data_IF_567886302899
#
_entry.id   IF_567886302899
#
_cell.length_a   1.000
_cell.length_b   1.000
_cell.length_c   1.000
_cell.angle_alpha   90.00
_cell.angle_beta   90.00
_cell.angle_gamma   90.00
#
_symmetry.space_group_name_H-M   'P 1'
#
loop_
_entity.id
_entity.type
_entity.pdbx_description
1 polymer ?
#
# COMPACT_ATOMS: atom_id res chain seq x y z
N UNK A 1 3.65 27.60 -9.09
CA UNK A 1 4.46 26.58 -8.04
C UNK A 1 5.02 26.03 -8.40
N UNK A 2 6.16 25.23 -7.59
CA UNK A 2 7.05 24.16 -7.65
C UNK A 2 5.98 22.79 -8.81
N UNK A 3 4.91 22.50 -7.89
CA UNK A 3 4.25 21.26 -8.43
C UNK A 3 3.36 21.21 -9.74
N UNK A 4 3.03 22.35 -10.02
CA UNK A 4 2.29 23.00 -11.27
C UNK A 4 3.93 22.78 -12.39
N UNK A 5 5.19 22.97 -12.40
CA UNK A 5 5.64 22.86 -13.21
C UNK A 5 6.07 21.32 -13.55
N UNK A 6 5.92 20.62 -12.46
CA UNK A 6 6.19 18.98 -12.84
C UNK A 6 4.85 17.95 -13.29
N UNK A 7 3.73 18.86 -12.55
CA UNK A 7 1.95 17.41 -12.37
C UNK A 7 1.38 18.71 -13.04
N UNK A 8 0.25 17.71 -13.87
CA UNK A 8 -1.01 18.18 -14.23
C UNK A 8 -2.07 18.48 -12.79
N UNK A 9 -2.44 19.43 -12.53
CA UNK A 9 -3.12 20.00 -11.18
C UNK A 9 -4.48 19.74 -11.44
N UNK A 10 -5.83 18.73 -11.08
CA UNK A 10 -7.29 18.45 -11.64
C UNK A 10 -7.58 19.52 -11.18
N UNK A 11 -7.76 20.38 -9.68
CA UNK A 11 -8.27 21.18 -9.35
C UNK A 11 -7.55 22.36 -8.53
N UNK A 12 -6.62 23.25 -9.47
CA UNK A 12 -5.94 24.34 -8.88
C UNK A 12 -6.68 25.07 -8.04
N UNK A 13 -7.91 25.56 -7.44
CA UNK A 13 -8.39 25.96 -6.12
C UNK A 13 -8.24 25.26 -5.60
N UNK A 14 -8.39 24.17 -5.25
CA UNK A 14 -7.87 23.09 -3.52
C UNK A 14 -6.66 23.44 -3.74
N UNK A 15 -5.44 23.54 -4.06
CA UNK A 15 -4.06 23.77 -3.99
C UNK A 15 -3.87 25.10 -2.46
N UNK A 16 -3.44 24.45 -1.47
CA UNK A 16 -2.75 25.02 -0.43
C UNK A 16 -1.68 25.47 -0.39
N UNK A 17 -1.45 26.99 -0.71
CA UNK A 17 -0.29 28.07 -0.48
C UNK A 17 0.58 28.01 0.59
N UNK A 18 1.48 27.53 0.75
CA UNK A 18 2.61 27.65 1.83
C UNK A 18 3.32 29.26 1.34
N UNK A 19 3.97 29.58 2.50
CA UNK A 19 5.32 30.78 2.28
C UNK A 19 6.41 29.99 2.13
N UNK A 20 6.90 28.90 1.94
CA UNK A 20 7.67 28.24 1.83
C UNK A 20 7.38 26.36 2.31
N UNK A 21 7.96 25.76 1.50
CA UNK A 21 8.04 24.16 1.55
C UNK A 21 8.94 23.49 2.47
N UNK A 22 8.86 22.60 2.90
CA UNK A 22 10.11 21.77 3.27
C UNK A 22 10.94 21.22 1.82
N UNK A 23 11.82 20.55 2.20
CA UNK A 23 12.56 20.25 1.05
C UNK A 23 12.31 18.78 0.34
N UNK A 24 11.11 17.65 1.27
CA UNK A 24 10.71 16.68 0.80
C UNK A 24 12.09 15.84 -0.33
N UNK A 25 12.96 15.30 0.38
CA UNK A 25 14.30 15.01 -0.14
C UNK A 25 13.63 13.31 -1.13
N UNK A 26 14.31 12.62 -1.74
CA UNK A 26 13.75 11.68 -2.41
C UNK A 26 14.31 9.84 -1.64
N UNK A 27 14.90 10.17 -0.82
CA UNK A 27 15.54 9.02 0.28
C UNK A 27 14.97 8.81 1.31
N UNK A 28 14.91 9.85 2.20
CA UNK A 28 13.55 9.44 3.02
C UNK A 28 13.59 11.30 3.84
N UNK A 29 12.02 10.91 4.44
CA UNK A 29 11.78 12.33 5.24
C UNK A 29 10.75 12.14 6.13
N UNK A 30 10.56 13.29 6.59
CA UNK A 30 9.44 13.19 7.73
C UNK A 30 8.35 14.47 7.54
N UNK A 31 7.18 13.74 7.86
CA UNK A 31 6.19 15.45 7.32
C UNK A 31 4.95 15.09 8.48
N UNK A 32 5.08 16.23 8.46
CA UNK A 32 4.17 16.54 10.33
C UNK A 32 2.87 17.69 9.63
N UNK A 33 1.85 17.51 9.28
CA UNK A 33 0.96 18.71 9.37
C UNK A 33 -0.16 19.09 10.48
N UNK A 34 0.17 20.18 11.30
CA UNK A 34 0.08 20.59 12.31
C UNK A 34 -1.15 21.84 11.96
N UNK A 35 -2.28 21.64 13.15
CA UNK A 35 -2.99 22.89 13.19
C UNK A 35 -2.65 23.74 14.02
N UNK A 36 -3.19 25.33 13.98
CA UNK A 36 -2.67 26.36 14.18
C UNK A 36 -2.25 26.70 15.66
N UNK A 37 -2.35 25.21 16.66
CA UNK A 37 -2.12 25.28 18.05
C UNK A 37 -1.06 24.56 18.05
N UNK A 38 -0.79 23.77 17.25
CA UNK A 38 0.34 22.68 17.14
C UNK A 38 0.35 21.59 17.52
N UNK A 39 -0.98 20.99 17.16
CA UNK A 39 -1.75 20.09 17.72
C UNK A 39 -1.70 19.11 16.26
N UNK A 40 -0.80 17.74 16.64
CA UNK A 40 -0.50 17.31 15.40
C UNK A 40 -2.04 16.14 14.57
N UNK A 41 -2.47 17.17 13.47
CA UNK A 41 -3.34 16.52 12.79
C UNK A 41 -3.18 15.07 11.95
N UNK A 42 -1.78 14.64 11.10
CA UNK A 42 -0.99 13.57 10.72
C UNK A 42 0.09 13.93 10.80
N UNK A 43 0.72 12.72 9.97
CA UNK A 43 2.26 12.26 10.29
C UNK A 43 2.90 11.59 9.49
N UNK A 44 4.04 11.68 8.89
CA UNK A 44 4.28 10.31 7.85
C UNK A 44 5.96 10.17 7.28
N UNK A 45 6.21 9.11 7.98
CA UNK A 45 7.79 8.99 8.07
C UNK A 45 7.52 7.98 6.25
N UNK A 46 8.55 8.76 5.42
CA UNK A 46 8.60 7.90 4.31
C UNK A 46 10.43 7.91 3.95
N UNK A 47 10.51 6.69 3.14
CA UNK A 47 11.81 5.82 2.21
C UNK A 47 11.58 5.77 1.06
N UNK A 48 12.75 5.99 0.07
CA UNK A 48 12.48 5.95 -1.59
C UNK A 48 11.77 3.95 -1.21
N UNK A 49 12.65 3.14 -0.24
CA UNK A 49 12.41 1.64 -0.76
C UNK A 49 10.49 1.70 -0.43
N UNK A 50 9.66 2.36 -0.27
CA UNK A 50 8.23 2.54 0.09
C UNK A 50 7.79 2.54 -1.42
N UNK A 51 8.77 2.87 -2.71
CA UNK A 51 8.67 2.80 -4.11
C UNK A 51 7.83 1.74 -4.34
N UNK A 52 7.30 1.18 -5.76
CA UNK A 52 7.00 0.32 -6.52
C UNK A 52 8.15 -0.52 -6.76
N UNK A 53 8.98 -1.72 -6.29
CA UNK A 53 10.37 -1.74 -6.78
C UNK A 53 11.20 -1.64 -8.11
N UNK A 54 9.91 -2.32 -9.20
CA UNK A 54 10.17 -2.36 -10.65
C UNK A 54 9.99 -1.00 -11.60
N UNK A 55 10.25 0.08 -10.44
CA UNK A 55 10.36 1.49 -11.08
C UNK A 55 11.63 1.35 -11.39
N UNK A 56 12.10 2.01 -12.46
CA UNK A 56 13.15 2.35 -13.67
C UNK A 56 13.67 3.88 -12.54
N UNK A 57 13.17 4.19 -12.01
CA UNK A 57 13.55 5.79 -11.35
C UNK A 57 12.48 6.05 -10.60
N UNK A 58 12.83 6.30 -9.04
CA UNK A 58 11.61 6.99 -8.30
C UNK A 58 11.35 8.37 -8.41
N UNK A 59 12.18 9.21 -9.02
CA UNK A 59 12.34 10.20 -8.73
C UNK A 59 11.39 11.20 -9.99
N UNK A 60 10.42 11.95 -9.31
CA UNK A 60 9.23 12.64 -9.63
C UNK A 60 7.70 11.71 -9.49
N UNK A 61 8.28 10.65 -8.80
CA UNK A 61 7.23 9.61 -8.03
C UNK A 61 6.61 10.22 -7.12
N UNK A 62 5.56 10.11 -6.91
CA UNK A 62 4.66 10.43 -5.65
C UNK A 62 4.40 9.36 -4.70
N UNK A 63 4.26 9.20 -3.73
CA UNK A 63 3.88 8.03 -2.90
C UNK A 63 2.42 8.71 -2.61
N UNK A 64 1.78 7.96 -2.56
CA UNK A 64 0.04 8.16 -2.61
C UNK A 64 -0.44 7.19 -1.49
N UNK A 65 -1.42 7.91 -0.69
CA UNK A 65 -2.04 6.37 0.18
C UNK A 65 -3.39 5.89 -0.26
N UNK A 66 -3.79 4.64 -0.05
CA UNK A 66 -4.58 3.83 -1.08
C UNK A 66 -6.02 4.66 -0.89
N UNK A 67 -5.86 4.47 0.82
CA UNK A 67 -7.19 4.94 1.49
C UNK A 67 -6.68 5.79 2.35
N UNK A 68 -7.96 7.09 2.34
CA UNK A 68 -7.30 7.81 3.16
C UNK A 68 -7.78 7.55 5.22
N UNK A 69 -8.27 6.45 5.28
CA UNK A 69 -8.79 6.11 6.52
C UNK A 69 -7.67 4.52 7.24
N UNK A 70 -6.86 4.55 6.32
CA UNK A 70 -5.75 3.45 6.36
C UNK A 70 -5.06 4.28 6.84
N UNK A 71 -3.97 3.39 7.93
CA UNK A 71 -3.32 4.36 8.89
C UNK A 71 -2.17 5.09 8.52
N UNK A 72 -1.55 6.67 8.37
CA UNK A 72 -0.58 7.10 7.30
C UNK A 72 0.84 6.32 7.76
N UNK A 73 0.49 6.06 9.11
CA UNK A 73 2.14 5.59 9.49
C UNK A 73 2.52 4.15 9.10
N UNK A 74 1.64 3.30 8.56
CA UNK A 74 2.19 2.05 8.14
C UNK A 74 2.27 2.39 6.23
N UNK A 75 3.39 1.76 6.11
CA UNK A 75 4.14 1.78 4.76
C UNK A 75 3.37 1.14 3.77
N UNK A 76 2.36 0.20 4.38
CA UNK A 76 1.47 -0.86 3.75
C UNK A 76 0.26 -0.28 2.88
N UNK A 77 -0.33 1.56 4.23
CA UNK A 77 -1.02 1.88 3.05
C UNK A 77 -0.82 3.13 2.07
N UNK A 78 0.39 2.79 1.47
CA UNK A 78 1.47 3.98 0.73
C UNK A 78 1.53 3.03 -0.80
N UNK A 79 1.29 3.58 -1.77
CA UNK A 79 1.95 2.89 -2.93
C UNK A 79 2.60 4.19 -4.23
N UNK A 80 3.51 3.94 -4.91
CA UNK A 80 4.10 5.01 -5.96
C UNK A 80 2.57 5.37 -6.66
N UNK A 81 2.14 6.45 -7.06
CA UNK A 81 1.07 6.71 -7.83
C UNK A 81 1.35 6.20 -8.90
N UNK A 82 0.56 6.43 -10.04
CA UNK A 82 0.64 5.28 -11.48
C UNK A 82 1.11 5.92 -12.22
N UNK A 83 1.59 5.21 -13.26
CA UNK A 83 2.53 6.06 -14.38
C UNK A 83 1.45 6.75 -15.50
N UNK A 84 0.26 5.89 -15.78
CA UNK A 84 -1.21 6.43 -16.14
C UNK A 84 -1.53 8.05 -16.05
N UNK A 85 -1.41 8.15 -14.22
CA UNK A 85 -1.65 9.43 -13.58
C UNK A 85 -0.49 10.09 -14.03
N UNK A 86 0.27 9.96 -14.51
CA UNK A 86 1.61 11.36 -14.46
C UNK A 86 2.51 11.15 -13.51
N UNK A 87 2.30 10.09 -12.63
CA UNK A 87 3.30 10.10 -11.17
C UNK A 87 3.09 10.86 -10.27
N UNK A 88 1.96 11.49 -10.42
CA UNK A 88 1.04 12.17 -8.79
C UNK A 88 -0.02 12.58 -9.64
N UNK A 89 -1.03 12.41 -8.45
CA UNK A 89 -2.43 13.27 -8.48
C UNK A 89 -2.91 14.16 -7.73
N UNK A 90 -1.76 14.91 -7.84
CA UNK A 90 -2.48 16.65 -6.43
C UNK A 90 -3.74 16.70 -7.19
N UNK A 91 -4.46 17.55 -5.88
CA UNK A 91 -5.66 17.89 -6.02
C UNK A 91 -6.71 17.07 -6.16
N UNK A 92 -6.61 15.54 -6.78
CA UNK A 92 -7.54 13.82 -7.57
C UNK A 92 -6.99 13.50 -6.65
N UNK A 93 -8.29 12.84 -6.66
CA UNK A 93 -8.45 11.22 -5.94
C UNK A 93 -7.23 10.74 -6.21
N UNK A 94 -6.29 10.19 -5.45
CA UNK A 94 -5.35 9.43 -5.32
C UNK A 94 -5.25 8.24 -6.43
N UNK A 95 -4.21 7.85 -7.74
CA UNK A 95 -4.37 6.58 -8.67
C UNK A 95 -4.20 5.90 -7.99
N UNK A 96 -4.02 5.05 -6.98
CA UNK A 96 -3.87 4.18 -6.60
C UNK A 96 -4.80 3.75 -5.48
N UNK A 97 -6.21 4.46 -5.54
CA UNK A 97 -7.13 4.90 -4.75
C UNK A 97 -7.64 3.07 -4.53
N UNK A 98 -8.27 2.17 -3.52
CA UNK A 98 -8.73 1.32 -3.40
C UNK A 98 -9.59 1.31 -2.25
N UNK A 99 -11.07 0.77 -2.85
CA UNK A 99 -12.14 0.60 -1.52
C UNK A 99 -11.36 -1.01 -0.54
N UNK A 100 -11.10 -1.10 0.45
CA UNK A 100 -11.23 -1.91 1.19
C UNK A 100 -12.29 -3.11 1.15
N UNK A 101 -12.22 -4.17 0.90
CA UNK A 101 -13.82 -5.24 1.21
C UNK A 101 -13.86 -5.31 2.77
N UNK A 102 -15.58 -5.19 2.37
CA UNK A 102 -16.03 -5.00 3.82
C UNK A 102 -16.43 -6.53 4.05
N UNK A 103 -16.53 -7.10 5.04
CA UNK A 103 -16.46 -8.51 5.85
C UNK A 103 -16.51 -9.16 7.16
N UNK A 104 -16.97 -9.69 7.78
CA UNK A 104 -16.63 -10.28 9.12
C UNK A 104 -15.59 -11.33 9.30
N UNK A 105 -15.10 -11.39 8.05
CA UNK A 105 -13.45 -12.40 8.54
C UNK A 105 -12.68 -11.54 8.65
N UNK A 106 -11.70 -12.28 10.15
CA UNK A 106 -10.76 -11.58 10.11
C UNK A 106 -9.47 -10.58 9.31
N UNK A 107 -9.49 -11.57 8.33
CA UNK A 107 -8.58 -10.73 7.12
C UNK A 107 -9.34 -11.18 5.74
N UNK A 108 -9.08 -9.98 5.29
CA UNK A 108 -9.80 -10.16 4.03
C UNK A 108 -8.60 -9.38 2.66
N UNK A 109 -9.36 -10.27 1.52
CA UNK A 109 -8.37 -9.87 0.55
C UNK A 109 -8.81 -9.04 -0.93
N UNK A 110 -8.72 -7.64 -1.30
CA UNK A 110 -9.06 -6.96 -2.39
C UNK A 110 -8.02 -6.10 -3.01
N UNK A 111 -8.24 -6.25 -4.40
CA UNK A 111 -9.12 -7.04 -5.20
C UNK A 111 -8.41 -8.59 -5.02
N UNK A 112 -9.71 -9.07 -5.44
CA UNK A 112 -8.96 -10.91 -5.66
C UNK A 112 -8.63 -11.14 -6.64
N UNK A 113 -8.54 -10.56 -7.90
CA UNK A 113 -7.70 -10.29 -9.10
C UNK A 113 -7.14 -9.12 -8.93
N UNK A 114 -5.79 -9.40 -9.61
CA UNK A 114 -4.86 -7.90 -9.57
C UNK A 114 -4.19 -7.82 -10.71
N UNK A 115 -3.96 -6.84 -11.14
CA UNK A 115 -2.77 -6.45 -12.24
C UNK A 115 -1.72 -5.79 -11.84
N UNK A 116 -0.62 -5.65 -11.52
CA UNK A 116 0.58 -4.63 -11.03
C UNK A 116 1.28 -4.31 -12.05
N UNK A 117 0.55 -3.87 -12.85
CA UNK A 117 1.17 -3.21 -14.44
C UNK A 117 1.62 -1.51 -14.10
N UNK A 118 0.72 -0.71 -13.30
CA UNK A 118 0.82 0.82 -12.95
C UNK A 118 0.17 1.50 -13.72
N UNK A 119 -0.87 0.65 -14.19
CA UNK A 119 -1.68 2.00 -14.63
C UNK A 119 -2.49 2.10 -13.47
N UNK A 120 -2.89 2.12 -12.19
CA UNK A 120 -3.38 2.84 -11.68
C UNK A 120 -4.70 1.89 -10.79
N UNK A 121 -5.32 0.85 -11.84
CA UNK A 121 -6.42 -0.33 -11.26
C UNK A 121 -5.77 -2.05 -10.94
N UNK A 122 -6.42 -1.99 -9.77
CA UNK A 122 -6.18 -3.28 -9.10
C UNK A 122 -4.54 -3.51 -9.11
N UNK A 123 -3.77 -2.55 -8.95
CA UNK A 123 -2.29 -2.68 -8.77
C UNK A 123 -1.46 -3.17 -7.85
N UNK A 124 -2.61 -3.44 -6.92
CA UNK A 124 -1.71 -4.14 -5.65
C UNK A 124 -2.96 -4.77 -5.14
N UNK A 125 -2.40 -5.88 -4.40
CA UNK A 125 -3.60 -6.79 -3.20
C UNK A 125 -3.20 -6.65 -1.76
N UNK A 126 -4.39 -5.56 -1.85
CA UNK A 126 -4.32 -5.26 0.06
C UNK A 126 -5.21 -6.40 0.89
N UNK A 127 -4.38 -6.94 1.72
CA UNK A 127 -4.71 -7.86 2.90
C UNK A 127 -4.82 -6.66 4.07
N UNK A 128 -6.40 -6.62 4.05
CA UNK A 128 -7.10 -5.67 5.50
C UNK A 128 -7.62 -6.22 6.63
N UNK A 129 -7.12 -6.51 7.75
CA UNK A 129 -7.24 -7.38 9.03
C UNK A 129 -8.21 -6.48 9.98
N UNK A 130 -9.43 -7.05 10.97
CA UNK A 130 -9.58 -6.74 11.82
C UNK A 130 -9.97 -7.83 12.98
N UNK A 131 -8.87 -7.97 13.60
CA UNK A 131 -8.85 -8.57 15.01
C UNK A 131 -10.09 -8.42 16.52
N UNK A 132 -9.67 -9.52 17.28
CA UNK A 132 -11.37 -9.29 18.18
C UNK A 132 -10.20 -8.53 19.59
N UNK A 133 -8.78 -8.52 19.63
CA UNK A 133 -8.38 -8.45 20.26
C UNK A 133 -6.72 -7.92 20.25
N UNK A 134 -6.45 -7.12 21.38
CA UNK A 134 -4.85 -6.57 20.64
C UNK A 134 -3.65 -7.61 21.10
N UNK A 135 -2.39 -7.39 20.09
CA UNK A 135 -1.13 -8.18 20.92
C UNK A 135 -0.58 -9.55 19.53
N UNK A 136 -1.63 -9.36 18.95
CA UNK A 136 -1.67 -10.26 17.76
C UNK A 136 -0.13 -10.67 16.98
N UNK A 137 0.21 -11.02 17.10
CA UNK A 137 1.45 -11.81 15.91
C UNK A 137 1.16 -12.35 14.68
N UNK A 138 1.82 -12.09 13.56
CA UNK A 138 1.51 -12.42 12.46
C UNK A 138 2.75 -12.90 11.33
N UNK A 139 2.49 -14.19 11.00
CA UNK A 139 3.55 -14.74 9.95
C UNK A 139 2.71 -14.57 8.52
N UNK A 140 2.50 -13.81 7.50
CA UNK A 140 1.97 -13.93 5.92
C UNK A 140 3.01 -14.13 4.91
N UNK A 141 2.38 -14.88 4.32
CA UNK A 141 3.22 -15.96 3.08
C UNK A 141 2.40 -15.73 1.96
N UNK A 142 3.23 -15.47 0.68
CA UNK A 142 2.21 -15.94 -0.46
C UNK A 142 2.81 -16.63 -1.13
N UNK A 143 2.08 -18.13 -1.40
CA UNK A 143 2.25 -19.48 -2.30
C UNK A 143 2.33 -19.40 -3.63
N UNK A 144 2.81 -19.83 -4.73
CA UNK A 144 1.68 -19.83 -5.75
C UNK A 144 0.82 -21.56 -5.60
N UNK A 145 0.71 -21.32 -6.81
CA UNK A 145 -0.30 -23.37 -7.85
C UNK A 145 0.10 -23.94 -6.96
N UNK A 146 1.28 -24.09 -7.02
CA UNK A 146 2.77 -25.28 -6.94
C UNK A 146 2.91 -25.58 -5.59
N UNK A 147 2.72 -24.25 -4.56
CA UNK A 147 2.80 -24.27 -2.85
C UNK A 147 4.24 -24.26 -2.80
N UNK A 148 5.06 -23.19 -3.71
CA UNK A 148 6.23 -22.50 -3.68
C UNK A 148 6.05 -21.55 -2.92
N UNK A 149 6.77 -20.94 -2.16
CA UNK A 149 6.57 -19.44 -1.42
C UNK A 149 7.41 -18.62 -2.87
N UNK A 150 6.51 -17.61 -2.71
CA UNK A 150 7.00 -16.59 -3.54
C UNK A 150 6.93 -15.13 -2.84
N UNK A 151 6.80 -14.70 -1.22
CA UNK A 151 6.82 -13.73 -1.25
C UNK A 151 6.47 -14.07 0.51
N UNK A 152 7.10 -13.36 1.31
CA UNK A 152 6.99 -12.98 2.85
C UNK A 152 6.44 -11.61 2.89
N UNK A 153 5.47 -11.53 3.33
CA UNK A 153 5.18 -10.07 3.70
C UNK A 153 5.17 -9.82 5.00
N UNK A 154 4.68 -10.62 5.84
CA UNK A 154 5.50 -10.48 7.40
C UNK A 154 5.93 -11.33 7.86
N UNK A 155 6.85 -11.43 9.04
CA UNK A 155 7.98 -11.96 9.80
C UNK A 155 7.47 -11.87 11.33
N UNK A 156 6.45 -12.70 12.18
CA UNK A 156 6.63 -12.39 13.59
C UNK A 156 6.32 -10.93 13.74
N UNK A 157 5.23 -10.13 12.92
CA UNK A 157 4.78 -8.83 12.89
C UNK A 157 3.67 -8.68 13.95
N UNK A 158 4.00 -7.97 15.34
CA UNK A 158 2.92 -7.28 15.81
C UNK A 158 1.95 -6.62 15.22
N UNK A 159 0.43 -6.99 15.39
CA UNK A 159 -0.36 -6.41 14.58
C UNK A 159 -1.42 -5.56 15.81
N UNK A 160 -2.09 -4.52 15.26
CA UNK A 160 -3.32 -3.78 15.90
C UNK A 160 -4.38 -4.23 16.20
N UNK A 161 -5.52 -3.81 16.26
CA UNK A 161 -6.71 -4.59 15.96
C UNK A 161 -7.58 -4.50 14.87
N UNK A 162 -6.76 -3.37 13.68
CA UNK A 162 -6.84 -3.24 12.62
C UNK A 162 -6.19 -2.57 12.09
N UNK A 163 -5.78 -2.80 10.77
CA UNK A 163 -4.64 -2.52 9.63
C UNK A 163 -4.94 -3.10 8.20
N UNK A 164 -3.49 -3.11 7.77
CA UNK A 164 -3.83 -3.66 6.45
C UNK A 164 -1.82 -4.32 5.97
N UNK A 165 -2.13 -5.33 5.20
CA UNK A 165 -0.59 -5.37 4.46
C UNK A 165 -1.03 -5.09 2.94
N UNK A 166 0.09 -5.01 1.80
CA UNK A 166 -0.11 -4.83 0.65
C UNK A 166 1.28 -6.02 0.20
N UNK A 167 0.34 -6.49 -0.94
CA UNK A 167 1.16 -7.44 -1.84
C UNK A 167 1.51 -6.57 -3.49
N UNK A 168 2.60 -6.37 -3.71
CA UNK A 168 2.72 -5.47 -5.49
C UNK A 168 3.14 -6.56 -6.44
N UNK A 169 2.80 -7.71 -5.85
CA UNK A 169 3.02 -8.76 -7.52
C UNK A 169 4.36 -9.04 -6.86
N UNK A 170 5.37 -8.54 -6.48
CA UNK A 170 6.83 -9.01 -6.86
C UNK A 170 6.94 -10.06 -5.92
N UNK A 171 8.07 -10.79 -6.10
CA UNK A 171 8.34 -11.87 -5.47
C UNK A 171 9.93 -11.30 -4.52
N UNK A 172 10.20 -12.32 -3.51
CA UNK A 172 11.38 -12.20 -2.37
C UNK A 172 12.23 -11.27 -2.98
N UNK A 173 12.70 -11.86 -4.46
CA UNK A 173 13.95 -11.22 -5.05
C UNK A 173 13.64 -10.01 -5.88
N UNK A 174 12.41 -9.35 -5.79
CA UNK A 174 11.94 -8.42 -6.31
C UNK A 174 11.60 -8.49 -8.17
N UNK A 175 11.11 -9.71 -8.51
CA UNK A 175 10.52 -10.18 -9.80
C UNK A 175 9.00 -10.08 -10.01
N UNK A 176 8.87 -9.50 -11.01
CA UNK A 176 7.16 -9.67 -11.41
C UNK A 176 6.75 -11.45 -10.73
N UNK A 177 5.93 -11.90 -10.09
CA UNK A 177 5.26 -13.08 -10.05
C UNK A 177 4.55 -13.47 -11.27
N UNK A 178 4.64 -14.45 -11.69
CA UNK A 178 3.82 -15.00 -12.73
C UNK A 178 2.20 -14.63 -12.69
N UNK A 179 1.80 -14.77 -13.69
CA UNK A 179 0.17 -14.91 -14.07
C UNK A 179 -0.42 -16.21 -13.60
N UNK A 180 -0.82 -16.31 -12.53
CA UNK A 180 -1.69 -17.16 -11.97
C UNK A 180 -2.56 -17.19 -10.62
N UNK A 181 -3.03 -18.21 -10.18
CA UNK A 181 -3.61 -18.67 -8.94
C UNK A 181 -2.33 -18.49 -7.95
N UNK A 182 -2.56 -17.80 -6.61
CA UNK A 182 -1.66 -17.66 -5.28
C UNK A 182 -2.43 -17.85 -4.07
N UNK A 183 -2.09 -18.35 -3.05
CA UNK A 183 -2.33 -18.59 -1.75
C UNK A 183 -1.75 -17.54 -0.83
N UNK A 184 -2.30 -16.67 -0.26
CA UNK A 184 -1.94 -16.15 0.58
C UNK A 184 -2.24 -16.96 2.00
N UNK A 185 -1.12 -17.06 2.68
CA UNK A 185 -1.38 -18.13 3.92
C UNK A 185 -0.78 -16.98 5.34
N UNK A 186 -1.93 -17.28 5.81
CA UNK A 186 -1.39 -16.24 7.02
C UNK A 186 -2.05 -16.98 8.72
N UNK A 187 -0.81 -16.87 9.87
CA UNK A 187 -0.89 -17.51 10.64
C UNK A 187 -1.03 -16.56 11.87
N UNK A 188 -1.77 -16.31 12.74
CA UNK A 188 -2.11 -15.04 13.35
C UNK A 188 -1.61 -15.84 15.06
N UNK A 189 -1.13 -15.14 16.02
CA UNK A 189 -0.67 -16.11 17.20
C UNK A 189 -1.47 -14.75 18.31
N UNK A 190 -2.46 -15.26 19.18
CA UNK A 190 -2.61 -14.24 20.29
C UNK A 190 -1.34 -14.31 21.37
N UNK A 191 -1.60 -13.42 22.14
CA UNK A 191 -0.89 -13.77 23.72
C UNK A 191 -0.95 -15.08 24.24
N UNK A 192 -1.78 -15.42 24.38
CA UNK A 192 -2.45 -16.79 25.28
C UNK A 192 -1.46 -18.34 23.90
N UNK A 193 -0.93 -17.72 23.23
CA UNK A 193 -0.37 -18.76 22.57
C UNK A 193 -1.19 -19.69 21.16
N UNK A 194 -2.86 -19.27 21.19
CA UNK A 194 -3.83 -19.90 20.39
C UNK A 194 -3.44 -19.54 18.90
N UNK A 195 -3.63 -19.86 18.16
CA UNK A 195 -2.67 -20.22 16.81
C UNK A 195 -4.32 -20.01 15.93
N UNK A 196 -4.79 -19.28 14.75
CA UNK A 196 -5.36 -19.19 13.84
C UNK A 196 -4.64 -19.36 12.32
N UNK A 197 -5.27 -19.96 11.69
CA UNK A 197 -4.51 -19.88 10.60
C UNK A 197 -5.69 -19.83 9.23
N UNK A 198 -5.10 -19.06 8.57
CA UNK A 198 -5.72 -18.36 6.99
C UNK A 198 -5.31 -19.23 5.84
N UNK A 199 -5.80 -19.58 4.70
CA UNK A 199 -5.46 -19.57 3.43
C UNK A 199 -6.92 -18.73 2.59
N UNK A 200 -6.38 -17.77 2.16
CA UNK A 200 -6.95 -17.01 1.10
C UNK A 200 -6.55 -17.08 -0.23
N UNK A 201 -7.78 -17.40 -1.46
CA UNK A 201 -6.55 -17.16 -2.62
C UNK A 201 -6.45 -15.65 -3.39
N UNK A 202 -6.13 -15.61 -4.30
CA UNK A 202 -5.98 -14.28 -5.29
C UNK A 202 -5.15 -14.61 -6.38
N UNK A 203 -5.43 -13.90 -7.42
CA UNK A 203 -5.28 -14.22 -8.76
C UNK A 203 -4.13 -12.82 -9.33
N UNK A 204 -2.94 -13.11 -9.72
CA UNK A 204 -2.15 -12.22 -10.71
C UNK A 204 -2.67 -12.49 -11.94
N UNK A 205 -3.14 -10.93 -12.55
CA UNK A 205 -3.62 -11.43 -13.78
C UNK A 205 -2.54 -10.41 -15.00
N UNK A 206 -2.35 -10.17 -15.80
CA UNK A 206 -2.31 -9.31 -16.87
C UNK A 206 -3.58 -8.46 -17.51
N UNK A 207 -3.78 -7.10 -17.76
CA UNK A 207 -4.99 -7.01 -18.71
C UNK A 207 -4.61 -7.43 -20.18
N UNK A 208 -6.09 -7.97 -20.43
CA UNK A 208 -6.29 -8.20 -21.54
C UNK A 208 -6.49 -6.80 -22.30
N UNK A 209 -5.62 -6.35 -23.02
CA UNK A 209 -5.92 -5.08 -24.03
C UNK A 209 -6.64 -5.07 -24.74
N UNK A 210 -8.08 -4.49 -24.06
CA UNK A 210 -9.31 -4.22 -25.50
C UNK A 210 -9.86 -2.98 -25.58
#
# INVERSE_FOLDING_TARGET
>A
GLVEQFYFIENPQAMVWTKKMPSYPNDLGYVVVLDEFGTVLDEFGYTEKMHFKLLSSVKGVSLERIHPDLPSGDPSSWQSAAQAAGFATPTAKNSQYSEPAEGEDEFILTPQVFSPDGDGFDDVLLITYNLPEEGYVANIMVFDSRGRRVKRLAANMTLGTSGALKWDGTTDEGRRASIGAYVVFIEAFDLKGNVKRYKKTCVVATRLGG
#
